data_IF_527853712584
#
_entry.id   IF_527853712584
#
_cell.length_a   1.000
_cell.length_b   1.000
_cell.length_c   1.000
_cell.angle_alpha   90.00
_cell.angle_beta   90.00
_cell.angle_gamma   90.00
#
_symmetry.space_group_name_H-M   'P 1'
#
loop_
_entity.id
_entity.type
_entity.pdbx_description
1 polymer ?
#
# COMPACT_ATOMS: atom_id res chain seq x y z
N UNK A 1 -9.70 -18.30 -9.49
CA UNK A 1 -10.37 -17.47 -10.19
C UNK A 1 -10.02 -17.55 -11.42
N UNK A 2 -10.50 -16.98 -12.09
CA UNK A 2 -10.21 -16.26 -13.71
C UNK A 2 -10.92 -15.18 -13.47
N UNK A 3 -9.99 -14.25 -14.06
CA UNK A 3 -10.84 -12.62 -14.91
C UNK A 3 -12.37 -12.83 -15.41
N UNK A 4 -13.08 -12.13 -15.14
CA UNK A 4 -14.21 -11.81 -15.52
C UNK A 4 -14.46 -10.39 -16.75
N UNK A 5 -14.96 -10.75 -17.92
CA UNK A 5 -15.40 -9.34 -18.90
C UNK A 5 -16.59 -8.49 -17.76
N UNK A 6 -15.90 -7.51 -17.86
CA UNK A 6 -16.96 -6.18 -17.57
C UNK A 6 -16.81 -4.96 -18.44
N UNK A 7 -17.80 -4.08 -18.55
CA UNK A 7 -17.97 -3.20 -19.44
C UNK A 7 -18.06 -2.09 -18.51
N UNK A 8 -17.49 -1.13 -18.82
CA UNK A 8 -17.77 0.45 -17.77
C UNK A 8 -17.61 1.39 -18.69
N UNK A 9 -18.11 2.78 -18.53
CA UNK A 9 -17.82 3.71 -19.03
C UNK A 9 -16.94 5.07 -18.38
N UNK A 10 -16.04 5.46 -18.78
CA UNK A 10 -15.23 6.54 -18.55
C UNK A 10 -15.21 7.58 -19.05
N UNK A 11 -14.53 8.99 -18.44
CA UNK A 11 -14.44 10.45 -19.12
C UNK A 11 -13.21 10.19 -20.27
N UNK A 12 -13.35 10.29 -21.46
CA UNK A 12 -11.85 10.40 -22.08
C UNK A 12 -10.97 10.81 -22.27
N UNK A 13 -10.93 12.04 -20.92
CA UNK A 13 -9.46 12.44 -20.14
C UNK A 13 -8.98 11.63 -19.68
N UNK A 14 -9.71 10.60 -18.53
CA UNK A 14 -9.06 9.24 -18.33
C UNK A 14 -8.37 9.13 -19.08
N UNK A 15 -9.56 8.25 -20.04
CA UNK A 15 -8.87 7.46 -20.63
C UNK A 15 -7.63 7.59 -21.49
N UNK A 16 -7.24 8.88 -21.70
CA UNK A 16 -6.11 9.27 -22.48
C UNK A 16 -4.66 9.19 -21.05
N UNK A 17 -5.24 9.77 -19.87
CA UNK A 17 -4.50 9.46 -19.09
C UNK A 17 -3.60 8.38 -18.80
N UNK A 18 -4.72 7.40 -18.77
CA UNK A 18 -4.50 5.92 -18.59
C UNK A 18 -3.57 5.01 -19.80
N UNK A 19 -3.95 5.60 -20.89
CA UNK A 19 -3.25 5.10 -22.33
C UNK A 19 -1.87 5.77 -21.98
N UNK A 20 -1.19 7.09 -22.25
CA UNK A 20 -0.14 8.04 -21.39
C UNK A 20 0.55 6.87 -19.77
N UNK A 21 -0.06 6.35 -19.41
CA UNK A 21 0.46 5.57 -18.55
C UNK A 21 1.06 4.55 -18.60
N UNK A 22 0.24 3.76 -19.56
CA UNK A 22 0.47 2.50 -20.05
C UNK A 22 1.72 2.75 -20.76
N UNK A 23 1.53 3.39 -21.60
CA UNK A 23 3.26 3.38 -22.84
C UNK A 23 4.32 3.71 -21.77
N UNK A 24 4.17 4.91 -20.82
CA UNK A 24 4.82 5.20 -19.64
C UNK A 24 5.84 3.90 -19.05
N UNK A 25 4.57 3.13 -18.54
CA UNK A 25 5.44 1.86 -17.48
C UNK A 25 5.41 0.65 -18.67
N UNK A 26 4.83 0.74 -19.97
CA UNK A 26 5.21 -0.71 -20.75
C UNK A 26 4.37 -1.92 -20.56
N UNK A 27 3.10 -1.59 -20.39
CA UNK A 27 2.31 -2.17 -19.79
C UNK A 27 0.85 -1.98 -20.88
N UNK A 28 -0.22 -2.63 -20.46
CA UNK A 28 -1.43 -2.51 -21.52
C UNK A 28 -2.23 -1.64 -20.63
N UNK A 29 -3.07 -1.16 -21.32
CA UNK A 29 -3.99 -0.09 -21.09
C UNK A 29 -5.29 -0.59 -19.83
N UNK A 30 -5.46 -2.18 -20.46
CA UNK A 30 -6.62 -3.11 -19.25
C UNK A 30 -5.70 -3.27 -18.11
N UNK A 31 -4.23 -3.19 -17.82
CA UNK A 31 -3.73 -3.98 -16.95
C UNK A 31 -3.44 -2.76 -15.76
N UNK A 32 -3.95 -1.28 -15.99
CA UNK A 32 -4.25 -0.64 -15.38
C UNK A 32 -5.44 -0.12 -14.85
N UNK A 33 -5.74 -0.57 -15.45
CA UNK A 33 -7.98 -0.71 -15.26
C UNK A 33 -7.90 -1.66 -14.59
N UNK A 34 -7.50 -2.84 -14.40
CA UNK A 34 -8.14 -3.72 -13.27
C UNK A 34 -7.00 -3.57 -12.30
N UNK A 35 -5.72 -2.67 -12.54
CA UNK A 35 -4.88 -2.33 -10.91
C UNK A 35 -5.75 -1.40 -10.28
N UNK A 36 -6.90 -0.43 -10.96
CA UNK A 36 -7.43 0.21 -10.50
C UNK A 36 -8.33 -0.31 -10.11
N UNK A 37 -9.29 -1.18 -10.24
CA UNK A 37 -10.98 -1.44 -10.14
C UNK A 37 -9.92 -2.58 -8.32
N UNK A 38 -9.31 -3.28 -8.86
CA UNK A 38 -8.54 -4.05 -7.72
C UNK A 38 -8.23 -3.23 -5.97
N UNK A 39 -7.58 -2.33 -6.74
CA UNK A 39 -7.24 -0.84 -5.39
C UNK A 39 -8.32 -0.79 -4.74
N UNK A 40 -9.60 0.07 -5.88
CA UNK A 40 -10.63 0.50 -5.22
C UNK A 40 -11.38 -0.12 -4.20
N UNK A 41 -11.49 -1.79 -4.79
CA UNK A 41 -12.04 -2.68 -4.24
C UNK A 41 -11.55 -2.90 -3.36
N UNK A 42 -10.30 -3.08 -2.68
CA UNK A 42 -9.40 -3.22 -1.47
C UNK A 42 -9.74 -2.09 0.06
N UNK A 43 -9.76 -0.74 -1.32
CA UNK A 43 -10.18 0.34 -0.20
C UNK A 43 -11.47 0.58 0.82
N UNK A 44 -12.24 -0.15 -0.25
CA UNK A 44 -13.75 -0.40 0.36
C UNK A 44 -14.00 -1.72 0.87
N UNK A 45 -12.82 -2.51 1.14
CA UNK A 45 -13.45 -3.70 1.72
C UNK A 45 -13.56 -3.66 3.02
N UNK A 46 -14.65 -4.03 3.78
CA UNK A 46 -15.18 -4.08 4.83
C UNK A 46 -15.39 -5.24 5.43
N UNK A 47 -15.08 -5.44 6.49
CA UNK A 47 -15.10 -7.35 6.86
C UNK A 47 -17.03 -6.64 7.88
N UNK A 48 -17.38 -7.85 7.59
CA UNK A 48 -18.67 -8.28 8.07
C UNK A 48 -18.65 -7.86 9.33
N UNK A 49 -17.06 -8.34 10.10
CA UNK A 49 -17.42 -8.31 11.84
C UNK A 49 -16.10 -7.71 11.84
N UNK A 50 -16.04 -6.50 12.42
CA UNK A 50 -14.85 -5.29 12.74
C UNK A 50 -13.67 -6.43 13.85
N UNK A 51 -12.02 -6.41 13.35
CA UNK A 51 -11.43 -7.20 14.33
C UNK A 51 -11.38 -6.13 15.62
N UNK A 52 -11.95 -5.43 15.74
CA UNK A 52 -11.96 -4.69 17.49
C UNK A 52 -13.50 -4.41 17.59
N UNK A 53 -13.99 -4.73 18.77
CA UNK A 53 -14.79 -4.02 19.34
C UNK A 53 -14.70 -2.52 19.42
N UNK A 54 -16.18 -1.70 19.58
CA UNK A 54 -15.95 -0.75 20.20
C UNK A 54 -15.57 0.18 21.14
N UNK A 55 -15.25 -0.78 21.95
CA UNK A 55 -14.52 -0.85 23.48
C UNK A 55 -13.23 -1.36 23.24
N UNK A 56 -12.58 -2.05 22.17
CA UNK A 56 -11.18 -2.51 21.85
C UNK A 56 -10.68 -1.61 20.83
N UNK A 57 -10.38 -0.16 21.61
CA UNK A 57 -9.82 0.88 20.78
C UNK A 57 -8.05 0.40 20.35
N UNK A 58 -7.56 0.17 19.50
CA UNK A 58 -5.94 0.28 19.29
C UNK A 58 -5.71 1.16 19.98
N UNK A 59 -4.52 1.33 20.96
CA UNK A 59 -3.95 2.76 21.45
C UNK A 59 -2.70 2.65 20.28
N UNK A 60 -2.46 3.62 19.41
CA UNK A 60 -1.42 3.68 18.26
C UNK A 60 -0.43 4.98 18.95
N UNK A 61 -0.87 5.17 19.99
CA UNK A 61 0.03 6.42 20.40
C UNK A 61 -0.31 7.49 20.08
N UNK A 62 0.79 8.62 20.80
CA UNK A 62 0.59 10.21 20.25
C UNK A 62 0.91 10.00 18.77
N UNK A 63 1.09 11.28 18.79
CA UNK A 63 1.83 11.98 17.43
C UNK A 63 3.62 11.41 17.18
N UNK A 64 4.14 11.02 16.23
CA UNK A 64 5.17 10.85 16.10
C UNK A 64 5.73 11.77 15.61
N UNK A 65 6.78 12.23 16.77
CA UNK A 65 7.71 13.46 17.10
C UNK A 65 8.88 13.34 16.03
N UNK A 66 9.50 14.43 15.44
CA UNK A 66 10.58 14.35 14.47
C UNK A 66 11.84 13.31 14.97
N UNK A 67 12.46 13.61 16.59
CA UNK A 67 13.20 13.25 17.25
C UNK A 67 13.20 11.35 17.88
N UNK A 68 11.68 11.38 17.82
CA UNK A 68 11.79 9.73 17.74
C UNK A 68 11.82 9.13 16.83
N UNK A 69 11.41 9.29 15.80
CA UNK A 69 12.03 8.70 14.16
C UNK A 69 13.53 8.92 14.27
N UNK A 70 14.58 9.96 14.69
CA UNK A 70 15.59 9.72 14.65
C UNK A 70 16.00 8.86 15.37
N UNK A 71 15.72 8.57 16.74
CA UNK A 71 16.31 8.17 17.62
C UNK A 71 15.95 6.37 17.65
N UNK A 72 14.84 6.25 16.83
CA UNK A 72 14.21 4.63 16.77
C UNK A 72 15.04 4.49 14.98
N UNK A 73 15.70 5.28 14.09
CA UNK A 73 16.60 4.98 13.29
C UNK A 73 17.92 4.61 13.50
N UNK A 74 18.28 5.70 14.43
CA UNK A 74 19.92 5.32 15.13
C UNK A 74 19.91 3.89 16.18
N UNK A 75 19.07 3.97 16.19
CA UNK A 75 18.91 2.37 17.20
C UNK A 75 19.01 1.27 16.50
N UNK A 76 18.23 1.42 15.35
CA UNK A 76 18.15 0.17 14.39
C UNK A 76 19.16 0.21 13.06
N UNK A 77 20.09 1.16 13.32
CA UNK A 77 21.19 0.95 12.54
C UNK A 77 22.19 0.61 13.01
N UNK A 78 22.45 0.56 15.07
CA UNK A 78 23.16 0.08 15.73
C UNK A 78 22.90 -1.62 15.85
N UNK A 79 22.58 -1.83 16.04
CA UNK A 79 21.14 -2.89 16.35
C UNK A 79 21.81 -3.70 14.88
N UNK A 80 21.74 -3.39 14.13
CA UNK A 80 22.49 -3.92 12.58
C UNK A 80 23.74 -4.23 12.70
N UNK A 81 24.10 -3.28 12.83
CA UNK A 81 25.65 -3.26 12.67
C UNK A 81 26.28 -4.76 14.19
N UNK A 82 25.45 -4.16 15.31
CA UNK A 82 25.77 -5.86 16.28
C UNK A 82 25.98 -6.94 15.77
N UNK A 83 24.59 -7.08 15.11
CA UNK A 83 24.39 -8.37 14.46
C UNK A 83 25.52 -8.62 13.36
N UNK A 84 25.57 -7.76 12.62
CA UNK A 84 26.60 -8.06 11.10
C UNK A 84 28.22 -8.60 12.18
N UNK A 85 28.25 -7.59 12.81
CA UNK A 85 29.72 -8.10 14.48
C UNK A 85 29.97 -9.03 14.61
N UNK A 86 28.50 -9.44 14.90
CA UNK A 86 28.35 -11.17 15.71
C UNK A 86 28.70 -12.16 14.70
N UNK A 87 27.97 -12.20 13.37
CA UNK A 87 27.96 -13.34 12.27
C UNK A 87 29.49 -13.59 11.84
N UNK A 88 30.94 -12.65 12.22
CA UNK A 88 31.95 -12.77 11.60
C UNK A 88 32.93 -13.37 12.66
N UNK A 89 32.60 -14.39 13.47
CA UNK A 89 33.36 -15.33 14.25
C UNK A 89 33.49 -16.59 14.12
#
# INVERSE_FOLDING_TARGET
MGLKRTNVYAEDSDLTLIKEAAARLGVSEAEIIREGIHRIALAHRVWDEPFVSDEETFDLGGPVEKDEIRRAATEAHEQRERRNRGHAA
#
